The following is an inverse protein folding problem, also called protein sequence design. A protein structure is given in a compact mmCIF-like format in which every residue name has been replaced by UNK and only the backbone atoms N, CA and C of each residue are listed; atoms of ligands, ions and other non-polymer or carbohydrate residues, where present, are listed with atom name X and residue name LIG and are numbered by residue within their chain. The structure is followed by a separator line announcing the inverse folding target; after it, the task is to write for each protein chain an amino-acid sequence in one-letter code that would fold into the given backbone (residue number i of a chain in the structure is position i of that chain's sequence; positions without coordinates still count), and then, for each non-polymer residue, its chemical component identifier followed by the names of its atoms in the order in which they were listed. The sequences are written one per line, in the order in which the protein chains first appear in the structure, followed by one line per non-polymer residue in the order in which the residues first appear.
data_IF_996937357034
#
_entry.id   IF_996937357034
#
_cell.length_a   1.000
_cell.length_b   1.000
_cell.length_c   1.000
_cell.angle_alpha   90.00
_cell.angle_beta   90.00
_cell.angle_gamma   90.00
#
_symmetry.space_group_name_H-M   'P 1'
#
loop_
_entity.id
_entity.type
_entity.pdbx_description
1 polymer ?
#
# COMPACT_ATOMS: atom_id res chain seq x y z
N UNK A 1 17.59 -13.80 4.68
CA UNK A 1 16.73 -12.83 4.53
C UNK A 1 16.32 -13.12 3.12
N UNK A 2 15.34 -13.65 2.29
CA UNK A 2 14.86 -13.92 0.76
C UNK A 2 14.07 -12.86 0.42
N UNK A 3 14.22 -12.57 -0.79
CA UNK A 3 13.23 -11.17 -1.23
C UNK A 3 13.76 -9.92 -1.05
N UNK A 4 13.44 -9.32 -2.11
CA UNK A 4 13.78 -7.67 -2.24
C UNK A 4 12.60 -7.27 -1.12
N UNK A 5 12.68 -6.19 -0.79
CA UNK A 5 11.01 -5.65 0.23
C UNK A 5 10.29 -4.80 -1.30
N UNK A 6 9.54 -5.36 -1.95
CA UNK A 6 8.50 -4.63 -2.83
C UNK A 6 7.28 -4.40 -2.23
N UNK A 7 6.99 -2.91 -2.34
CA UNK A 7 5.75 -2.64 -1.50
C UNK A 7 4.32 -2.38 -3.03
N UNK A 8 4.96 -2.16 -4.33
CA UNK A 8 4.13 -2.10 -5.17
C UNK A 8 3.19 -2.85 -4.77
N UNK A 9 3.17 -4.31 -5.32
CA UNK A 9 2.06 -5.02 -5.43
C UNK A 9 0.99 -5.31 -4.26
N UNK A 10 1.52 -5.03 -3.09
CA UNK A 10 0.17 -5.25 -1.81
C UNK A 10 -0.25 -3.62 -2.34
N UNK A 11 0.10 -2.55 -2.22
CA UNK A 11 -0.85 -1.74 -2.65
C UNK A 11 -1.87 -1.53 -3.86
N UNK A 12 -0.94 -2.18 -4.81
CA UNK A 12 -1.91 -2.32 -6.09
C UNK A 12 -2.95 -3.49 -5.87
N UNK A 13 -2.97 -4.43 -4.79
CA UNK A 13 -3.88 -5.12 -4.29
C UNK A 13 -5.14 -4.39 -3.77
N UNK A 14 -4.46 -3.98 -2.56
CA UNK A 14 -5.61 -3.05 -1.40
C UNK A 14 -6.51 -2.21 -3.03
N UNK A 15 -5.57 -1.56 -3.26
CA UNK A 15 -6.45 -0.34 -4.05
C UNK A 15 -7.28 -0.88 -5.56
N UNK A 16 -7.24 -2.46 -5.66
CA UNK A 16 -8.55 -2.94 -6.84
C UNK A 16 -9.62 -3.30 -5.67
N UNK A 17 -9.95 -3.42 -4.25
CA UNK A 17 -10.83 -3.46 -3.38
C UNK A 17 -11.52 -1.94 -3.48
N UNK A 18 -10.44 -1.06 -2.70
CA UNK A 18 -10.38 0.14 -2.76
C UNK A 18 -11.37 0.75 -3.71
N UNK A 19 -11.29 0.82 -4.96
CA UNK A 19 -11.86 0.71 -6.70
C UNK A 19 -13.09 0.14 -6.60
N UNK A 20 -12.79 -0.77 -6.27
CA UNK A 20 -14.21 -1.79 -6.04
C UNK A 20 -15.47 -1.23 -5.49
N UNK A 21 -14.96 -0.72 -4.32
CA UNK A 21 -16.18 0.18 -3.62
C UNK A 21 -16.75 1.37 -3.49
N UNK A 22 -16.07 1.87 -4.73
CA UNK A 22 -16.44 2.94 -5.07
C UNK A 22 -17.42 3.09 -6.32
N UNK A 23 -17.93 1.68 -6.82
CA UNK A 23 -18.81 1.49 -7.83
C UNK A 23 -20.01 0.77 -6.85
N UNK A 24 -19.91 0.35 -6.30
CA UNK A 24 -20.96 -0.38 -5.32
C UNK A 24 -21.57 0.84 -4.46
N UNK A 25 -23.06 1.16 -5.51
CA UNK A 25 -24.04 1.90 -5.02
C UNK A 25 -24.45 2.03 -3.47
N UNK A 26 -23.71 1.63 -2.80
CA UNK A 26 -23.79 1.88 -1.43
C UNK A 26 -22.48 2.88 -0.60
N UNK A 27 -22.50 2.74 0.71
CA UNK A 27 -21.57 3.66 1.46
C UNK A 27 -20.42 2.87 1.39
N UNK A 28 -19.75 4.30 0.77
CA UNK A 28 -18.37 3.29 0.50
C UNK A 28 -17.56 2.89 1.72
N UNK A 29 -16.91 1.82 1.28
CA UNK A 29 -16.22 1.08 2.26
C UNK A 29 -14.56 1.60 2.16
N UNK A 30 -14.23 2.02 3.38
CA UNK A 30 -12.87 2.54 3.86
C UNK A 30 -11.74 1.67 3.95
N UNK A 31 -10.79 1.64 3.25
CA UNK A 31 -9.54 0.63 3.69
C UNK A 31 -8.31 1.30 4.21
N UNK A 32 -7.97 0.61 5.07
CA UNK A 32 -6.48 1.13 6.21
C UNK A 32 -5.36 -0.42 5.46
N UNK A 33 -4.43 0.10 4.68
CA UNK A 33 -3.51 -0.40 4.83
C UNK A 33 -2.27 -0.95 5.65
N UNK A 34 -1.95 -1.69 6.55
CA UNK A 34 -0.68 -1.73 7.37
C UNK A 34 0.26 -2.68 6.77
N UNK A 35 1.33 -1.85 6.15
CA UNK A 35 2.59 -2.68 5.98
C UNK A 35 3.79 -2.41 7.29
N UNK A 36 4.01 -3.60 7.85
CA UNK A 36 5.41 -3.62 8.92
C UNK A 36 6.42 -4.78 8.27
N UNK A 37 7.41 -3.69 8.29
CA UNK A 37 8.75 -4.19 7.58
C UNK A 37 10.30 -3.70 8.08
N UNK A 38 11.11 -4.67 8.32
CA UNK A 38 12.10 -4.17 9.03
C UNK A 38 13.50 -3.91 7.80
N UNK A 39 13.42 -3.43 6.65
CA UNK A 39 13.97 -3.70 5.82
C UNK A 39 13.55 -2.24 4.50
N UNK A 40 14.74 -1.84 4.12
CA UNK A 40 14.53 -1.30 2.91
C UNK A 40 13.33 -1.32 1.67
N UNK A 41 12.94 -0.27 1.39
CA UNK A 41 11.84 -0.70 0.05
C UNK A 41 12.51 -0.77 -1.15
N UNK A 42 12.56 -1.68 -1.75
CA UNK A 42 13.68 -2.35 -3.41
C UNK A 42 13.10 -1.83 -3.93
N UNK A 43 11.34 -1.10 -4.00
CA UNK A 43 10.69 -0.76 -5.63
C UNK A 43 9.95 0.40 -5.38
N UNK A 44 11.18 1.62 -5.12
CA UNK A 44 10.48 2.72 -4.42
C UNK A 44 9.72 3.60 -5.75
N UNK A 45 10.36 3.33 -6.74
CA UNK A 45 9.56 4.40 -7.73
C UNK A 45 8.34 3.56 -8.20
N UNK A 46 8.66 2.12 -8.26
CA UNK A 46 6.78 1.71 -8.65
C UNK A 46 5.87 1.48 -7.56
N UNK A 47 6.17 1.96 -6.11
CA UNK A 47 6.10 2.06 -5.19
C UNK A 47 5.19 3.60 -4.75
N UNK A 48 5.99 4.83 -5.13
CA UNK A 48 5.66 5.63 -5.47
C UNK A 48 4.38 6.13 -6.07
N UNK A 49 4.77 5.14 -7.73
CA UNK A 49 3.47 5.40 -8.80
C UNK A 49 2.28 4.83 -7.86
N UNK A 50 2.22 3.27 -7.23
CA UNK A 50 1.18 2.75 -6.38
C UNK A 50 0.45 4.16 -5.47
N UNK A 51 1.56 4.11 -4.65
CA UNK A 51 0.38 5.60 -3.58
C UNK A 51 0.12 6.72 -4.58
N UNK A 52 0.36 7.14 -5.62
CA UNK A 52 -0.04 8.20 -6.39
C UNK A 52 -1.35 7.97 -6.85
N UNK A 53 -1.81 6.64 -7.59
CA UNK A 53 -2.84 5.77 -7.55
C UNK A 53 -3.65 5.92 -6.71
N UNK A 54 -3.49 5.01 -5.80
CA UNK A 54 -4.12 4.85 -4.91
C UNK A 54 -4.71 6.06 -3.79
N UNK A 55 -3.96 7.43 -4.00
CA UNK A 55 -4.66 8.49 -3.44
C UNK A 55 -6.29 8.84 -3.77
N UNK A 56 -6.35 8.41 -4.84
CA UNK A 56 -7.83 8.78 -5.39
C UNK A 56 -9.22 8.22 -4.77
N UNK A 57 -8.51 6.77 -3.93
CA UNK A 57 -9.55 5.84 -3.77
C UNK A 57 -9.67 5.79 -1.91
N UNK A 58 -10.75 5.76 -1.71
CA UNK A 58 -10.89 5.35 0.00
C UNK A 58 -10.06 4.41 0.65
N UNK A 59 -8.96 4.86 0.88
CA UNK A 59 -7.79 4.04 1.50
C UNK A 59 -6.89 4.91 2.23
N UNK A 60 -6.04 4.43 3.40
CA UNK A 60 -4.99 5.04 3.92
C UNK A 60 -3.98 3.53 3.57
N UNK A 61 -3.00 4.44 3.78
CA UNK A 61 -1.62 3.05 3.72
C UNK A 61 -0.92 3.65 4.98
N UNK A 62 -0.40 2.87 6.39
CA UNK A 62 0.64 2.83 6.95
C UNK A 62 1.45 1.76 7.26
N UNK A 63 2.60 2.51 7.05
CA UNK A 63 4.08 1.75 7.24
C UNK A 63 4.61 2.09 8.23
N UNK A 64 4.79 0.59 8.84
CA UNK A 64 5.53 0.82 10.14
C UNK A 64 7.10 0.41 9.78
N UNK A 65 8.46 0.77 10.16
CA UNK A 65 9.28 0.41 10.10
C UNK A 65 9.67 -0.17 11.72
N UNK A 66 10.27 -1.41 11.35
CA UNK A 66 10.23 -2.37 13.04
C UNK A 66 12.26 -2.94 12.82
N UNK A 67 13.10 -2.81 13.74
CA UNK A 67 14.44 -3.39 14.13
C UNK A 67 15.06 -2.36 13.72
N UNK A 68 16.54 -2.65 13.16
CA UNK A 68 17.57 -1.63 13.44
C UNK A 68 18.28 -0.85 12.04
N UNK A 69 16.80 -0.78 11.13
CA UNK A 69 17.51 -0.47 9.74
C UNK A 69 16.99 0.76 9.77
N UNK A 70 17.73 1.75 8.50
CA UNK A 70 17.90 3.15 8.77
C UNK A 70 16.30 3.09 7.55
N UNK A 71 15.69 3.99 8.23
CA UNK A 71 14.15 4.18 7.49
C UNK A 71 13.96 5.83 6.81
#
# INVERSE_FOLDING_TARGET
LYGPTNFSPIINHVARFAAHSLQQGTAAQYFILLIITDGEITDLDQTRQAIVKASKLPMSIIIVGVGEADF
#
